data_IF_075730859073
#
_entry.id   IF_075730859073
#
_cell.length_a   1.000
_cell.length_b   1.000
_cell.length_c   1.000
_cell.angle_alpha   90.00
_cell.angle_beta   90.00
_cell.angle_gamma   90.00
#
_symmetry.space_group_name_H-M   'P 1'
#
loop_
_entity.id
_entity.type
_entity.pdbx_description
1 polymer ?
#
# COMPACT_ATOMS: atom_id res chain seq x y z
N UNK A 1 21.44 55.44 -9.82
CA UNK A 1 21.02 53.96 -10.32
C UNK A 1 21.72 52.93 -9.60
N UNK A 2 23.27 53.04 -9.83
CA UNK A 2 24.37 51.68 -9.21
C UNK A 2 24.08 51.19 -8.09
N UNK A 3 23.74 51.85 -6.73
CA UNK A 3 23.77 51.45 -5.22
C UNK A 3 22.33 50.23 -5.76
N UNK A 4 21.05 50.41 -6.43
CA UNK A 4 20.11 49.27 -6.74
C UNK A 4 20.52 48.03 -7.14
N UNK A 5 21.62 48.30 -8.12
CA UNK A 5 22.09 47.35 -8.99
C UNK A 5 22.83 46.17 -7.64
N UNK A 6 23.96 46.99 -6.86
CA UNK A 6 24.27 46.01 -5.74
C UNK A 6 23.70 45.61 -4.82
N UNK A 7 22.32 45.81 -4.42
CA UNK A 7 21.57 44.97 -3.68
C UNK A 7 21.15 44.04 -3.81
N UNK A 8 20.59 43.89 -5.53
CA UNK A 8 20.39 43.03 -5.92
C UNK A 8 21.13 41.44 -6.00
N UNK A 9 22.57 41.96 -6.51
CA UNK A 9 23.31 41.00 -6.80
C UNK A 9 24.33 40.11 -4.98
N UNK A 10 23.61 41.16 -3.81
CA UNK A 10 23.72 40.75 -2.98
C UNK A 10 22.11 39.34 -2.54
N UNK A 11 21.12 40.03 -2.93
CA UNK A 11 20.03 39.35 -2.59
C UNK A 11 20.11 38.02 -3.22
N UNK A 12 20.25 38.13 -4.65
CA UNK A 12 20.84 37.10 -5.34
C UNK A 12 21.72 35.83 -4.97
N UNK A 13 22.67 35.89 -4.22
CA UNK A 13 24.09 35.79 -3.36
C UNK A 13 23.49 34.94 -2.19
N UNK A 14 22.74 35.74 -1.28
CA UNK A 14 22.12 35.60 -0.39
C UNK A 14 20.85 34.07 -0.41
N UNK A 15 20.39 34.27 -1.38
CA UNK A 15 18.90 33.65 -1.73
C UNK A 15 19.62 32.42 -2.43
N UNK A 16 21.07 31.78 -3.20
CA UNK A 16 21.73 31.05 -3.77
C UNK A 16 22.07 29.75 -2.42
N UNK A 17 23.02 30.85 -1.59
CA UNK A 17 23.66 30.37 -0.24
C UNK A 17 22.37 29.66 0.52
N UNK A 18 21.21 30.23 0.68
CA UNK A 18 20.51 29.42 1.31
C UNK A 18 19.73 28.41 1.08
N UNK A 19 19.75 28.19 -0.89
CA UNK A 19 18.93 27.47 -1.04
C UNK A 19 20.07 26.20 -1.22
N UNK A 20 21.21 26.17 -1.54
CA UNK A 20 22.34 25.36 -1.32
C UNK A 20 22.25 24.76 0.11
N UNK A 21 21.93 25.14 0.86
CA UNK A 21 22.30 25.21 2.70
C UNK A 21 20.85 24.50 2.59
N UNK A 22 19.56 24.50 2.15
CA UNK A 22 18.29 23.82 1.99
C UNK A 22 18.72 22.41 1.85
N UNK A 23 19.36 22.37 0.53
CA UNK A 23 19.52 21.08 -0.32
C UNK A 23 20.25 20.16 0.48
N UNK A 24 21.60 20.88 1.01
CA UNK A 24 22.71 19.79 1.91
C UNK A 24 21.98 19.72 3.37
N UNK A 25 20.99 19.93 4.06
CA UNK A 25 20.24 19.85 4.91
C UNK A 25 19.50 18.57 4.81
N UNK A 26 18.74 18.65 3.61
CA UNK A 26 17.75 17.56 2.49
C UNK A 26 18.65 16.67 3.15
N UNK A 27 19.45 16.26 2.29
CA UNK A 27 20.23 15.59 2.68
C UNK A 27 20.84 14.26 3.94
N UNK A 28 20.74 15.13 5.24
CA UNK A 28 20.89 14.53 6.26
C UNK A 28 19.66 13.92 6.62
N UNK A 29 18.34 14.93 6.28
CA UNK A 29 17.19 14.00 6.86
C UNK A 29 17.26 12.34 6.89
N UNK A 30 16.65 11.89 7.46
CA UNK A 30 16.65 10.76 8.18
C UNK A 30 15.90 9.50 7.00
N UNK A 31 16.38 9.23 6.36
CA UNK A 31 16.02 8.27 5.13
C UNK A 31 14.71 7.05 5.95
N UNK A 32 13.37 7.35 5.06
CA UNK A 32 12.54 6.21 6.19
C UNK A 32 13.42 4.74 5.40
N UNK A 33 13.78 4.09 7.41
CA UNK A 33 14.31 2.97 6.94
C UNK A 33 12.82 2.09 6.73
N UNK A 34 12.83 1.12 5.21
CA UNK A 34 11.64 -0.04 5.47
C UNK A 34 12.28 -1.17 5.78
N UNK A 35 11.56 -2.20 6.68
CA UNK A 35 11.55 -3.46 7.49
C UNK A 35 11.13 -4.44 6.35
N UNK A 36 11.65 -5.23 6.11
CA UNK A 36 10.35 -6.38 5.81
C UNK A 36 9.88 -7.31 6.82
N UNK A 37 8.38 -7.60 6.40
CA UNK A 37 7.47 -7.75 7.84
C UNK A 37 6.97 -9.45 6.74
N UNK A 38 6.72 -10.22 7.52
CA UNK A 38 5.80 -11.33 6.99
C UNK A 38 4.69 -10.93 6.37
N UNK A 39 4.23 -11.58 4.88
CA UNK A 39 2.57 -11.43 4.09
C UNK A 39 1.73 -11.41 5.26
N UNK A 40 1.87 -12.68 6.12
CA UNK A 40 0.31 -12.76 6.62
C UNK A 40 0.98 -13.69 7.87
N UNK A 41 0.19 -13.70 9.02
CA UNK A 41 0.38 -14.17 10.29
C UNK A 41 0.90 -16.09 10.21
N UNK A 42 1.09 -16.47 11.28
CA UNK A 42 1.51 -17.30 11.77
C UNK A 42 0.07 -18.52 11.63
N UNK A 43 -1.12 -17.49 12.03
CA UNK A 43 -2.42 -18.23 12.40
C UNK A 43 -3.34 -18.32 10.52
N UNK A 44 -2.66 -17.41 10.08
CA UNK A 44 -3.37 -17.48 8.68
C UNK A 44 -2.26 -18.30 7.81
N UNK A 45 -0.97 -18.50 7.83
CA UNK A 45 -0.24 -18.96 7.38
C UNK A 45 -0.60 -20.73 7.78
N UNK A 46 -1.39 -21.13 8.87
CA UNK A 46 -2.08 -22.70 8.58
C UNK A 46 -3.30 -22.40 7.73
N UNK A 47 -3.99 -21.41 8.17
CA UNK A 47 -5.58 -21.47 7.35
C UNK A 47 -5.05 -21.43 5.62
N UNK A 48 -4.21 -20.99 5.27
CA UNK A 48 -3.51 -20.87 4.17
C UNK A 48 -4.07 -22.12 3.59
N UNK A 49 -2.89 -22.88 4.43
CA UNK A 49 -2.58 -24.62 3.94
C UNK A 49 -3.67 -25.06 4.06
N UNK A 50 -4.62 -25.05 5.42
CA UNK A 50 -5.66 -25.45 5.04
C UNK A 50 -6.72 -25.42 3.92
N UNK A 51 -7.10 -24.22 3.64
CA UNK A 51 -7.54 -24.07 2.31
C UNK A 51 -7.39 -24.56 1.62
N UNK A 52 -5.61 -24.56 0.49
CA UNK A 52 -4.73 -25.32 -0.58
C UNK A 52 -5.28 -26.64 -0.45
N UNK A 53 -5.59 -27.33 0.59
CA UNK A 53 -5.65 -28.73 0.89
C UNK A 53 -7.25 -29.19 0.80
N UNK A 54 -8.25 -28.09 1.16
CA UNK A 54 -9.30 -28.31 0.59
C UNK A 54 -9.59 -28.17 -0.20
N UNK A 55 -8.85 -27.31 -1.20
CA UNK A 55 -9.11 -27.09 -2.90
C UNK A 55 -8.45 -26.91 -3.53
N UNK A 56 -7.46 -28.28 -3.76
CA UNK A 56 -6.84 -28.46 -4.42
C UNK A 56 -6.98 -28.09 -6.11
N UNK A 57 -7.71 -28.07 -6.52
CA UNK A 57 -8.03 -27.84 -7.97
C UNK A 57 -8.49 -25.65 -7.88
N UNK A 58 -8.45 -25.28 -7.37
CA UNK A 58 -8.57 -23.71 -7.12
C UNK A 58 -7.03 -23.20 -6.66
N UNK A 59 -7.32 -22.03 -7.27
CA UNK A 59 -6.08 -20.41 -7.01
C UNK A 59 -6.74 -20.05 -5.52
N UNK A 60 -5.69 -20.17 -4.55
CA UNK A 60 -5.58 -19.99 -2.66
C UNK A 60 -5.00 -18.25 -3.28
N UNK A 61 -5.07 -17.00 -3.07
CA UNK A 61 -4.44 -15.90 -2.82
C UNK A 61 -4.91 -15.37 -1.28
N UNK A 62 -3.79 -15.01 -0.61
CA UNK A 62 -3.42 -13.65 0.54
C UNK A 62 -3.45 -12.33 0.60
N UNK A 63 -4.28 -11.93 1.21
CA UNK A 63 -4.15 -10.63 1.29
C UNK A 63 -4.33 -9.60 0.06
N UNK A 64 -5.62 -9.92 -0.32
CA UNK A 64 -6.29 -9.16 -1.30
C UNK A 64 -6.84 -7.50 -1.48
N UNK A 65 -6.28 -7.44 -1.83
CA UNK A 65 -7.28 -5.71 -1.67
C UNK A 65 -8.28 -5.76 -2.46
N UNK A 66 -9.27 -5.10 -1.60
CA UNK A 66 -11.21 -4.66 -2.49
C UNK A 66 -10.76 -4.57 -3.85
N UNK A 67 -9.95 -3.37 -3.91
CA UNK A 67 -9.80 -2.80 -5.31
C UNK A 67 -9.93 -3.49 -6.32
N UNK A 68 -8.99 -4.84 -6.60
CA UNK A 68 -8.37 -5.88 -7.54
C UNK A 68 -10.02 -7.03 -7.64
N UNK A 69 -10.87 -6.68 -6.95
CA UNK A 69 -11.96 -7.65 -6.64
C UNK A 69 -13.51 -7.21 -7.49
N UNK A 70 -13.54 -5.75 -6.96
CA UNK A 70 -14.82 -5.27 -6.90
C UNK A 70 -14.46 -3.33 -7.69
N UNK A 71 -15.33 -2.97 -8.20
CA UNK A 71 -14.81 -1.47 -8.74
C UNK A 71 -16.55 -0.74 -8.88
N UNK A 72 -16.50 0.53 -9.10
CA UNK A 72 -17.67 0.85 -9.08
C UNK A 72 -17.19 2.98 -9.83
N UNK A 73 -17.87 3.25 -10.67
CA UNK A 73 -17.82 4.46 -11.60
C UNK A 73 -18.05 5.86 -10.65
N UNK A 74 -18.33 5.49 -9.12
CA UNK A 74 -18.45 6.68 -8.35
C UNK A 74 -17.73 6.46 -7.22
N UNK A 75 -16.20 7.62 -7.45
CA UNK A 75 -15.76 7.82 -6.30
C UNK A 75 -16.31 7.55 -5.15
N UNK A 76 -16.96 8.51 -3.97
CA UNK A 76 -17.70 7.66 -3.39
C UNK A 76 -17.59 6.38 -2.95
N UNK A 77 -18.03 5.64 -3.91
CA UNK A 77 -18.25 4.24 -3.36
C UNK A 77 -17.18 3.24 -3.37
N UNK A 78 -16.06 4.10 -4.38
CA UNK A 78 -14.88 3.41 -4.23
C UNK A 78 -13.61 3.47 -3.01
N UNK A 79 -13.70 4.74 -2.44
CA UNK A 79 -13.09 5.23 -1.41
C UNK A 79 -13.79 4.32 -0.03
N UNK A 80 -14.80 3.79 -0.51
CA UNK A 80 -15.17 2.92 0.89
C UNK A 80 -14.39 1.56 1.06
N UNK A 81 -13.52 1.06 -0.13
CA UNK A 81 -13.36 -0.62 -0.17
C UNK A 81 -11.62 -0.07 -1.15
N UNK A 82 -11.27 0.81 -1.06
CA UNK A 82 -9.73 1.22 -1.55
C UNK A 82 -8.82 0.86 -0.57
N UNK A 83 -9.04 0.97 1.08
CA UNK A 83 -8.39 0.63 1.97
C UNK A 83 -8.96 -0.34 2.62
N UNK A 84 -9.51 -1.38 2.26
CA UNK A 84 -9.82 -2.79 2.42
C UNK A 84 -9.10 -4.16 2.21
N UNK A 85 -8.47 -5.01 3.00
CA UNK A 85 -7.91 -6.05 2.16
C UNK A 85 -8.59 -6.93 2.83
N UNK A 86 -8.82 -8.29 2.09
CA UNK A 86 -9.11 -9.65 2.79
C UNK A 86 -8.13 -10.67 2.92
N UNK A 87 -8.78 -11.25 3.96
CA UNK A 87 -7.81 -12.35 4.46
C UNK A 87 -6.80 -13.29 3.32
N UNK A 88 -8.04 -13.86 2.63
CA UNK A 88 -7.84 -14.73 1.44
C UNK A 88 -9.35 -14.95 0.38
N UNK A 89 -8.68 -14.97 -0.95
CA UNK A 89 -9.52 -15.50 -1.95
C UNK A 89 -9.56 -16.48 -2.80
N UNK A 90 -10.48 -17.23 -3.22
CA UNK A 90 -10.14 -18.46 -3.86
C UNK A 90 -10.60 -18.22 -5.19
N UNK A 91 -9.91 -18.98 -6.08
CA UNK A 91 -10.30 -18.13 -7.88
C UNK A 91 -10.48 -20.08 -8.15
N UNK A 92 -11.46 -20.12 -8.95
CA UNK A 92 -11.41 -21.47 -10.38
C UNK A 92 -10.15 -20.94 -10.94
N UNK A 93 -9.75 -22.12 -12.18
CA UNK A 93 -8.89 -22.21 -13.24
C UNK A 93 -9.08 -21.00 -14.48
N UNK A 94 -10.15 -20.37 -14.12
CA UNK A 94 -10.55 -19.23 -15.15
C UNK A 94 -9.80 -17.71 -14.28
N UNK A 95 -9.28 -17.74 -13.75
CA UNK A 95 -9.01 -16.55 -12.39
C UNK A 95 -10.28 -15.95 -12.10
N UNK A 96 -11.31 -16.55 -12.49
CA UNK A 96 -13.08 -16.06 -11.55
C UNK A 96 -12.69 -15.92 -10.18
N UNK A 97 -13.25 -14.98 -8.98
CA UNK A 97 -13.49 -15.22 -7.99
C UNK A 97 -14.35 -15.82 -7.46
N UNK A 98 -14.20 -17.12 -6.93
CA UNK A 98 -15.77 -17.82 -6.31
C UNK A 98 -15.70 -17.85 -5.12
N UNK A 99 -14.90 -17.05 -3.88
CA UNK A 99 -15.16 -16.88 -2.55
C UNK A 99 -13.83 -15.95 -2.26
N UNK A 100 -14.86 -14.98 -1.42
CA UNK A 100 -13.71 -14.12 -0.59
C UNK A 100 -13.66 -15.02 0.92
N UNK A 101 -12.80 -14.51 1.79
CA UNK A 101 -12.55 -15.33 2.99
C UNK A 101 -12.00 -14.21 4.14
N UNK A 102 -12.94 -14.06 5.07
CA UNK A 102 -12.34 -13.28 6.27
C UNK A 102 -12.39 -14.03 7.67
N UNK A 103 -10.91 -13.77 8.22
CA UNK A 103 -10.70 -14.47 9.29
C UNK A 103 -11.19 -13.34 10.13
N UNK A 104 -12.58 -13.96 10.96
CA UNK A 104 -12.67 -12.78 13.02
C UNK A 104 -12.14 -13.66 13.39
N UNK A 105 -11.96 -13.19 15.02
CA UNK A 105 -11.31 -13.56 15.96
C UNK A 105 -11.87 -14.69 16.67
N UNK A 106 -12.60 -15.71 15.96
CA UNK A 106 -13.02 -17.24 16.45
C UNK A 106 -13.03 -17.54 14.83
N UNK A 107 -12.37 -17.94 13.99
CA UNK A 107 -12.11 -18.86 12.80
C UNK A 107 -13.36 -18.83 12.02
N UNK A 108 -14.76 -17.74 12.12
CA UNK A 108 -15.70 -17.91 11.42
C UNK A 108 -15.79 -17.49 9.94
N UNK A 109 -15.82 -18.17 9.23
CA UNK A 109 -15.69 -18.13 7.59
C UNK A 109 -16.94 -17.82 7.16
N UNK A 110 -17.02 -16.56 6.75
CA UNK A 110 -18.12 -15.81 5.42
C UNK A 110 -17.72 -15.45 3.96
N UNK A 111 -18.13 -17.11 3.09
CA UNK A 111 -18.18 -17.08 1.74
C UNK A 111 -19.52 -16.20 1.17
N UNK A 112 -19.03 -15.14 0.56
CA UNK A 112 -19.80 -14.55 -0.11
C UNK A 112 -19.24 -14.64 -1.46
#
# INVERSE_FOLDING_TARGET
MFASNQFIFVLIGCISTALLLISCIRSFLPKRQFFPRPVITAFESQMFLRLKQAFPHYHVLAQVAFSALITSEHYNIRSKFNLKVTDFVILDQEMRVIAVVELDDQGIFLIY
#
